data_IF_398890727909
#
_entry.id   IF_398890727909
#
_cell.length_a   1.000
_cell.length_b   1.000
_cell.length_c   1.000
_cell.angle_alpha   90.00
_cell.angle_beta   90.00
_cell.angle_gamma   90.00
#
_symmetry.space_group_name_H-M   'P 1'
#
loop_
_entity.id
_entity.type
_entity.pdbx_description
1 polymer ?
#
# COMPACT_ATOMS: atom_id res chain seq x y z
N UNK A 1 -23.40 -26.56 -61.96
CA UNK A 1 -22.15 -26.04 -60.93
C UNK A 1 -22.76 -24.91 -60.93
N UNK A 2 -21.95 -24.91 -59.03
CA UNK A 2 -21.31 -23.80 -58.00
C UNK A 2 -22.88 -23.48 -56.80
N UNK A 3 -23.35 -24.43 -55.68
CA UNK A 3 -24.00 -24.27 -55.05
C UNK A 3 -23.67 -24.98 -53.64
N UNK A 4 -22.70 -26.22 -53.64
CA UNK A 4 -22.01 -26.80 -52.29
C UNK A 4 -21.49 -26.43 -51.33
N UNK A 5 -19.95 -25.31 -51.70
CA UNK A 5 -19.25 -24.53 -50.88
C UNK A 5 -19.35 -23.71 -49.57
N UNK A 6 -21.12 -23.45 -49.47
CA UNK A 6 -21.48 -22.03 -48.53
C UNK A 6 -21.18 -22.14 -47.47
N UNK A 7 -22.31 -23.86 -47.15
CA UNK A 7 -22.91 -24.22 -45.80
C UNK A 7 -21.71 -24.84 -44.79
N UNK A 8 -20.43 -24.83 -45.14
CA UNK A 8 -19.66 -25.62 -44.24
C UNK A 8 -18.99 -24.98 -43.36
N UNK A 9 -18.85 -23.13 -43.91
CA UNK A 9 -17.95 -22.01 -43.64
C UNK A 9 -18.58 -21.47 -42.23
N UNK A 10 -20.32 -21.56 -41.96
CA UNK A 10 -21.14 -20.74 -40.91
C UNK A 10 -21.08 -21.68 -39.67
N UNK A 11 -20.81 -23.00 -39.57
CA UNK A 11 -20.99 -23.70 -38.51
C UNK A 11 -19.82 -24.10 -37.53
N UNK A 12 -18.30 -23.70 -38.84
CA UNK A 12 -16.93 -23.54 -37.89
C UNK A 12 -16.77 -22.74 -36.76
N UNK A 13 -17.88 -21.24 -37.53
CA UNK A 13 -17.67 -19.94 -36.69
C UNK A 13 -17.87 -19.93 -35.64
N UNK A 14 -19.60 -20.87 -35.44
CA UNK A 14 -19.98 -20.89 -34.37
C UNK A 14 -19.54 -21.69 -32.67
N UNK A 15 -18.53 -22.46 -33.38
CA UNK A 15 -18.52 -23.41 -32.20
C UNK A 15 -16.82 -23.14 -31.40
N UNK A 16 -16.33 -22.14 -32.27
CA UNK A 16 -15.19 -21.24 -31.93
C UNK A 16 -15.28 -20.47 -30.50
N UNK A 17 -16.94 -19.77 -30.43
CA UNK A 17 -16.85 -18.64 -29.30
C UNK A 17 -17.14 -18.83 -28.10
N UNK A 18 -17.58 -20.23 -28.02
CA UNK A 18 -18.17 -21.02 -27.03
C UNK A 18 -16.49 -21.33 -25.76
N UNK A 19 -15.22 -21.46 -26.63
CA UNK A 19 -14.57 -22.11 -25.81
C UNK A 19 -13.71 -20.69 -25.05
N UNK A 20 -13.74 -19.69 -25.31
CA UNK A 20 -13.09 -17.94 -24.95
C UNK A 20 -13.41 -17.86 -23.27
N UNK A 21 -14.58 -18.66 -23.00
CA UNK A 21 -14.47 -18.60 -21.03
C UNK A 21 -13.66 -18.97 -20.07
N UNK A 22 -12.32 -18.52 -20.79
CA UNK A 22 -11.62 -18.85 -19.56
C UNK A 22 -11.69 -17.76 -18.53
N UNK A 23 -12.26 -18.02 -17.85
CA UNK A 23 -12.09 -17.08 -16.18
C UNK A 23 -10.33 -16.95 -15.99
N UNK A 24 -10.40 -15.57 -15.91
CA UNK A 24 -9.12 -15.10 -15.69
C UNK A 24 -8.55 -14.90 -14.52
N UNK A 25 -8.07 -16.85 -13.47
CA UNK A 25 -7.58 -16.68 -12.80
C UNK A 25 -6.85 -15.52 -12.38
N UNK A 26 -7.60 -14.91 -10.83
CA UNK A 26 -6.70 -13.22 -10.21
C UNK A 26 -5.37 -13.99 -10.07
N UNK A 27 -4.51 -12.92 -10.32
CA UNK A 27 -2.94 -13.62 -10.12
C UNK A 27 -2.76 -13.66 -8.95
N UNK A 28 -2.17 -14.79 -8.54
CA UNK A 28 -1.85 -14.40 -7.36
C UNK A 28 -0.85 -13.97 -6.75
N UNK A 29 -1.16 -13.37 -5.78
CA UNK A 29 -0.44 -12.06 -4.98
C UNK A 29 0.72 -12.98 -4.38
N UNK A 30 1.89 -12.84 -4.99
CA UNK A 30 2.97 -13.49 -4.05
C UNK A 30 3.77 -12.77 -3.74
N UNK A 31 3.65 -11.21 -3.27
CA UNK A 31 3.97 -10.19 -2.32
C UNK A 31 3.61 -9.93 -1.32
N UNK A 32 3.89 -9.40 0.33
CA UNK A 32 3.90 -9.01 1.31
C UNK A 32 2.59 -8.29 0.88
N UNK A 33 1.07 -8.61 1.93
CA UNK A 33 -0.91 -7.81 1.88
C UNK A 33 -0.48 -6.69 2.83
N UNK A 34 -0.63 -5.87 2.17
CA UNK A 34 -0.44 -4.89 3.41
C UNK A 34 -2.06 -4.25 3.96
N UNK A 35 -1.95 -3.92 4.91
CA UNK A 35 -3.08 -2.52 5.61
C UNK A 35 -3.00 -1.17 5.42
N UNK A 36 -3.87 -0.23 4.98
CA UNK A 36 -3.80 1.14 5.01
C UNK A 36 -4.80 1.46 5.63
N UNK A 37 -5.99 0.51 6.41
CA UNK A 37 -6.79 0.79 6.86
C UNK A 37 -6.84 1.53 8.16
N UNK A 38 -6.27 2.37 8.37
CA UNK A 38 -5.50 2.97 9.48
C UNK A 38 -6.22 4.70 9.82
N UNK A 39 -7.05 5.12 10.77
CA UNK A 39 -7.27 6.06 10.66
C UNK A 39 -6.42 7.22 11.51
N UNK A 40 -5.50 8.05 11.31
CA UNK A 40 -4.62 9.04 11.99
C UNK A 40 -5.28 10.46 12.54
N UNK A 41 -5.23 10.87 13.73
CA UNK A 41 -5.78 12.08 14.20
C UNK A 41 -5.49 12.70 15.00
N UNK A 42 -5.63 14.04 15.92
CA UNK A 42 -4.55 14.82 16.93
C UNK A 42 -3.27 15.72 16.04
N UNK A 43 -2.62 16.30 16.71
CA UNK A 43 -1.62 17.26 16.20
C UNK A 43 -1.13 16.93 15.43
N UNK A 44 -0.63 17.93 14.29
CA UNK A 44 -0.18 18.04 13.04
C UNK A 44 1.25 17.61 13.08
N UNK A 45 1.30 18.12 13.98
CA UNK A 45 3.36 18.55 14.23
C UNK A 45 4.19 17.30 14.66
N UNK A 46 3.45 16.11 14.84
CA UNK A 46 3.92 15.03 15.85
C UNK A 46 3.05 13.49 14.70
N UNK A 47 2.00 13.84 14.51
CA UNK A 47 1.60 12.31 13.71
C UNK A 47 1.81 12.25 12.41
N UNK A 48 2.05 10.79 12.12
CA UNK A 48 2.60 10.28 10.89
C UNK A 48 1.73 10.60 10.13
N UNK A 49 2.10 10.84 8.66
CA UNK A 49 1.68 10.74 7.28
C UNK A 49 0.81 9.74 6.70
N UNK A 50 1.56 8.59 7.02
CA UNK A 50 1.32 7.53 6.87
C UNK A 50 1.37 6.33 7.68
N UNK A 51 0.25 5.41 8.13
CA UNK A 51 0.54 4.50 8.91
C UNK A 51 -0.04 3.13 8.22
N UNK A 52 0.61 2.05 8.09
CA UNK A 52 -0.20 0.43 7.50
C UNK A 52 0.98 -0.66 8.56
N UNK A 53 0.17 -1.82 8.13
CA UNK A 53 0.89 -2.82 8.51
C UNK A 53 0.95 -3.41 7.49
N UNK A 54 1.87 -4.88 7.77
CA UNK A 54 1.72 -6.33 7.25
C UNK A 54 0.86 -7.25 7.50
N UNK A 55 0.27 -7.70 9.00
CA UNK A 55 0.09 -7.99 9.91
C UNK A 55 0.89 -8.79 10.77
N UNK A 56 1.94 -8.30 10.80
CA UNK A 56 3.40 -8.71 11.39
C UNK A 56 3.99 -7.43 12.04
N UNK A 57 4.37 -6.50 11.31
CA UNK A 57 5.00 -5.34 11.35
C UNK A 57 4.20 -4.04 11.25
N UNK A 58 4.24 -3.12 11.83
CA UNK A 58 3.18 -1.72 11.63
C UNK A 58 4.58 -0.66 10.89
N UNK A 59 4.46 0.19 10.24
CA UNK A 59 5.35 0.88 9.18
C UNK A 59 4.75 2.61 9.74
N UNK A 60 5.16 3.13 9.98
CA UNK A 60 4.97 4.42 10.28
C UNK A 60 5.76 5.86 9.84
N UNK A 61 5.37 6.31 8.63
CA UNK A 61 6.00 7.47 7.74
C UNK A 61 5.57 8.97 8.60
N UNK A 62 6.93 9.43 9.18
CA UNK A 62 6.65 11.23 9.66
C UNK A 62 7.51 11.82 8.59
N UNK A 63 6.71 13.25 8.96
CA UNK A 63 7.21 14.20 8.15
C UNK A 63 9.07 14.56 8.32
N UNK A 64 9.30 14.59 9.55
CA UNK A 64 10.98 14.46 10.04
C UNK A 64 11.27 12.83 10.50
N UNK A 65 12.01 11.93 9.63
CA UNK A 65 12.13 11.07 10.76
C UNK A 65 13.58 11.17 11.18
N UNK A 66 14.15 12.21 11.87
CA UNK A 66 14.80 12.67 12.59
C UNK A 66 14.36 12.50 13.90
N UNK A 67 12.73 13.77 14.14
CA UNK A 67 12.05 13.67 15.04
C UNK A 67 10.97 13.14 15.43
N UNK A 68 11.34 11.84 15.52
CA UNK A 68 10.36 10.68 15.82
C UNK A 68 9.67 11.10 17.53
N UNK A 69 8.15 11.19 17.48
CA UNK A 69 7.65 11.74 18.70
C UNK A 69 7.99 10.27 19.58
N UNK A 70 7.81 10.12 21.15
CA UNK A 70 7.49 8.47 21.67
C UNK A 70 6.40 7.92 21.20
N UNK A 71 6.90 6.85 20.84
CA UNK A 71 5.68 5.97 20.58
C UNK A 71 4.92 5.12 21.76
N UNK A 72 3.66 4.95 21.68
CA UNK A 72 3.09 3.88 23.14
C UNK A 72 2.00 2.96 22.28
N UNK A 73 1.45 1.68 22.32
CA UNK A 73 0.62 1.08 22.13
C UNK A 73 -0.23 1.42 23.19
N UNK A 74 -1.56 1.80 23.29
CA UNK A 74 -2.85 1.60 23.42
C UNK A 74 -3.74 0.98 24.10
N UNK A 75 -2.91 0.06 25.41
CA UNK A 75 -3.57 -1.06 25.82
C UNK A 75 -4.91 -0.40 26.88
N UNK A 76 -5.98 -1.99 27.33
CA UNK A 76 -6.14 -1.88 28.85
C UNK A 76 -5.98 -1.09 29.30
N UNK A 77 -4.72 -1.73 29.76
CA UNK A 77 -3.88 -1.24 31.05
C UNK A 77 -3.04 0.18 30.72
N UNK A 78 -3.25 0.85 30.03
CA UNK A 78 -2.84 2.39 29.71
C UNK A 78 -1.80 2.07 28.76
N UNK A 79 -0.94 2.97 28.50
CA UNK A 79 -0.23 3.60 27.32
C UNK A 79 1.46 2.87 27.95
N UNK A 80 1.61 1.72 26.75
CA UNK A 80 2.95 1.42 26.60
C UNK A 80 3.77 1.88 26.03
N UNK A 81 4.92 2.42 26.48
CA UNK A 81 6.17 2.82 25.64
C UNK A 81 6.46 1.88 24.67
N UNK A 82 6.56 2.10 23.28
CA UNK A 82 7.04 0.81 22.06
C UNK A 82 8.23 1.52 21.87
N UNK A 83 9.08 -0.04 21.17
CA UNK A 83 10.38 0.06 21.07
C UNK A 83 10.16 0.21 19.35
N UNK A 84 10.79 1.10 18.54
CA UNK A 84 10.78 1.11 16.96
C UNK A 84 12.31 1.18 16.61
N UNK A 85 12.23 0.69 15.21
CA UNK A 85 13.82 0.97 14.54
C UNK A 85 13.51 1.63 13.24
N UNK A 86 14.29 2.47 12.78
CA UNK A 86 14.42 2.97 11.34
C UNK A 86 14.66 2.37 10.00
N UNK A 87 13.92 2.31 9.62
CA UNK A 87 13.77 1.62 8.14
C UNK A 87 13.58 2.86 6.90
N UNK A 88 14.37 3.42 6.45
CA UNK A 88 14.14 4.68 6.08
C UNK A 88 13.40 3.89 4.31
N UNK A 89 12.54 4.85 4.30
CA UNK A 89 12.01 5.99 4.94
C UNK A 89 10.89 6.01 6.11
N UNK A 90 10.95 5.37 6.48
CA UNK A 90 10.01 4.48 7.97
C UNK A 90 10.09 4.39 9.21
N UNK A 91 9.34 4.76 10.24
CA UNK A 91 9.75 4.10 11.61
C UNK A 91 8.63 2.79 11.74
N UNK A 92 9.56 1.58 12.13
CA UNK A 92 9.10 0.33 11.82
C UNK A 92 8.88 -0.65 13.55
N UNK A 93 7.93 -0.93 13.60
CA UNK A 93 7.36 -1.67 15.04
C UNK A 93 7.26 -2.68 14.48
N UNK A 94 8.03 -3.96 15.31
CA UNK A 94 8.22 -5.21 14.90
C UNK A 94 6.92 -5.61 15.86
N UNK A 95 6.03 -5.55 15.92
CA UNK A 95 4.21 -6.51 16.64
C UNK A 95 3.38 -5.54 16.00
N UNK A 96 2.50 -6.06 16.08
CA UNK A 96 0.88 -5.25 15.73
C UNK A 96 0.83 -5.10 16.94
N UNK A 97 0.13 -3.56 16.79
CA UNK A 97 -1.09 -3.01 17.71
C UNK A 97 -2.73 -2.54 17.07
N UNK A 98 -3.51 -2.56 18.18
CA UNK A 98 -4.59 -1.62 17.45
C UNK A 98 -4.93 -0.86 17.33
N UNK A 99 -3.92 0.24 18.70
CA UNK A 99 -3.81 1.54 18.35
C UNK A 99 -3.22 2.04 18.85
N UNK A 100 -2.22 3.11 18.61
CA UNK A 100 -0.85 3.91 18.68
C UNK A 100 -1.04 5.43 19.34
N UNK A 101 -0.65 5.77 20.15
CA UNK A 101 -0.53 7.28 20.97
C UNK A 101 0.79 7.62 20.69
N UNK A 102 0.94 8.84 20.12
CA UNK A 102 2.64 9.96 19.87
C UNK A 102 2.58 11.12 20.88
N UNK A 103 3.35 11.05 21.07
CA UNK A 103 3.46 12.13 22.09
C UNK A 103 4.99 12.76 21.99
N UNK A 104 5.14 13.82 21.81
CA UNK A 104 5.83 15.03 22.39
C UNK A 104 5.98 16.28 22.85
N UNK A 105 6.44 17.14 23.89
CA UNK A 105 6.42 18.12 24.19
C UNK A 105 4.64 18.14 25.31
N UNK A 106 4.07 18.82 24.53
CA UNK A 106 2.07 19.61 24.72
C UNK A 106 1.57 18.75 23.33
N UNK A 107 1.90 17.91 22.45
CA UNK A 107 1.35 17.68 21.40
C UNK A 107 1.01 15.68 21.87
N UNK A 108 0.06 15.56 21.22
CA UNK A 108 -0.88 14.34 21.36
C UNK A 108 -1.34 14.09 19.96
N UNK A 109 -0.97 13.12 19.33
CA UNK A 109 -1.34 12.45 18.13
C UNK A 109 -1.89 10.96 17.91
N UNK A 110 -2.45 10.32 17.48
CA UNK A 110 -3.29 8.87 17.42
C UNK A 110 -3.72 8.12 16.30
N UNK A 111 -3.12 7.04 16.07
CA UNK A 111 -3.39 6.10 15.11
C UNK A 111 -4.18 5.22 15.40
N UNK A 112 -5.07 4.38 14.79
CA UNK A 112 -6.15 3.35 14.82
C UNK A 112 -6.67 2.24 13.88
N UNK A 113 -6.11 1.31 14.00
CA UNK A 113 -6.56 0.32 12.81
C UNK A 113 -8.08 0.13 12.92
N UNK A 114 -8.99 -0.01 11.54
CA UNK A 114 -9.78 0.44 11.72
C UNK A 114 -10.70 -0.71 11.66
N UNK A 115 -9.90 -1.97 11.33
CA UNK A 115 -10.36 -3.49 11.70
C UNK A 115 -9.68 -3.87 12.33
N UNK A 116 -9.96 -4.36 14.04
CA UNK A 116 -9.10 -4.85 14.61
C UNK A 116 -8.77 -6.32 14.03
N UNK A 117 -7.53 -7.06 14.95
CA UNK A 117 -7.09 -8.45 14.90
C UNK A 117 -7.61 -8.94 13.07
N UNK A 118 -7.82 -7.92 12.13
CA UNK A 118 -8.29 -9.02 10.84
C UNK A 118 -6.78 -9.02 10.03
N UNK A 119 -6.98 -9.84 9.70
CA UNK A 119 -5.27 -9.58 8.24
C UNK A 119 -5.51 -8.95 7.32
N UNK A 120 -4.26 -8.45 7.07
CA UNK A 120 -4.09 -7.39 6.01
C UNK A 120 -5.16 -7.44 4.92
N UNK A 121 -6.04 -6.72 4.48
CA UNK A 121 -7.31 -6.35 3.32
C UNK A 121 -6.95 -6.28 2.07
N UNK A 122 -6.18 -5.36 2.24
CA UNK A 122 -5.37 -4.19 0.72
C UNK A 122 -4.63 -4.52 0.68
N UNK A 123 -4.43 -5.33 -0.38
CA UNK A 123 -3.26 -5.55 -2.14
C UNK A 123 -3.85 -4.21 -2.81
N UNK A 124 -3.49 -3.00 -1.80
CA UNK A 124 -3.29 -1.84 -2.67
C UNK A 124 -1.91 -1.60 -3.11
N UNK A 125 -1.18 -2.31 -4.03
CA UNK A 125 -0.23 -1.79 -4.82
C UNK A 125 -0.74 -0.83 -5.57
N UNK A 126 -0.29 0.36 -4.85
CA UNK A 126 -0.18 1.82 -5.41
C UNK A 126 0.29 1.09 -7.06
N UNK A 127 -0.19 1.53 -8.28
CA UNK A 127 -0.02 1.47 -9.22
C UNK A 127 0.95 2.60 -9.89
N UNK A 128 2.08 3.05 -8.69
CA UNK A 128 2.81 3.74 -8.92
C UNK A 128 4.00 2.99 -9.93
N UNK A 129 4.25 3.16 -10.86
CA UNK A 129 5.55 2.95 -12.11
C UNK A 129 6.16 4.14 -11.67
N UNK A 130 7.15 3.88 -11.25
CA UNK A 130 8.23 4.92 -11.64
C UNK A 130 8.55 5.18 -12.57
N UNK A 131 7.66 7.16 -12.72
CA UNK A 131 8.21 7.56 -13.88
C UNK A 131 9.69 7.43 -14.09
N UNK A 132 10.45 6.36 -14.82
CA UNK A 132 12.26 7.27 -15.54
C UNK A 132 11.63 9.04 -15.45
N UNK A 133 12.76 9.37 -14.76
CA UNK A 133 12.42 10.44 -15.40
C UNK A 133 13.78 11.07 -16.09
N UNK A 134 13.63 10.65 -17.32
CA UNK A 134 14.33 10.57 -18.58
C UNK A 134 14.91 12.09 -18.39
N UNK A 135 16.25 12.07 -17.42
CA UNK A 135 17.18 13.29 -17.76
C UNK A 135 17.11 13.85 -19.42
N UNK A 136 16.35 14.66 -19.54
CA UNK A 136 16.14 15.43 -20.96
C UNK A 136 17.67 16.40 -20.79
N UNK A 137 18.77 16.29 -20.73
CA UNK A 137 19.74 17.03 -20.77
C UNK A 137 19.43 18.14 -21.99
N UNK A 138 19.09 19.56 -21.97
CA UNK A 138 18.44 20.45 -22.83
C UNK A 138 20.35 20.95 -23.06
N UNK A 139 20.49 21.21 -24.33
CA UNK A 139 21.79 21.03 -25.22
C UNK A 139 21.70 22.46 -24.54
N UNK A 140 23.41 23.20 -23.74
CA UNK A 140 23.72 23.84 -23.76
C UNK A 140 24.04 24.86 -24.82
N UNK A 141 23.25 25.38 -25.58
CA UNK A 141 24.12 26.51 -26.96
C UNK A 141 25.33 27.01 -25.98
N UNK A 142 26.67 27.09 -26.37
CA UNK A 142 27.54 27.75 -26.66
C UNK A 142 27.39 28.94 -27.60
N UNK A 143 26.96 30.06 -27.05
CA UNK A 143 27.29 31.48 -27.46
C UNK A 143 28.77 32.05 -27.51
N UNK A 144 28.71 32.85 -29.20
CA UNK A 144 30.10 32.77 -29.61
C UNK A 144 31.11 33.34 -29.02
#
# INVERSE_FOLDING_TARGET
>A
MKNLTTLLSVTVLLVGCLIQLACAEPPVVTGPVYNFDWRVTGAAEIRPYQVFDDGQKIYLQFADSKHVPAVFADTPGGPMLLRWHPDPPYTVIDHMENALVFRAADWEARAVRIVPDGPPRAAQFGLASPAETATTGLPRKRHR
#
